data_IF_317005574775
#
_entry.id   IF_317005574775
#
_cell.length_a   1.000
_cell.length_b   1.000
_cell.length_c   1.000
_cell.angle_alpha   90.00
_cell.angle_beta   90.00
_cell.angle_gamma   90.00
#
_symmetry.space_group_name_H-M   'P 1'
#
loop_
_entity.id
_entity.type
_entity.pdbx_description
1 polymer ?
#
# COMPACT_ATOMS: atom_id res chain seq x y z
N UNK A 1 -9.32 5.87 -11.75
CA UNK A 1 -8.69 3.98 -11.73
C UNK A 1 -7.58 3.96 -11.99
N UNK A 2 -6.73 5.02 -12.59
CA UNK A 2 -5.02 4.63 -13.20
C UNK A 2 -3.88 4.62 -12.04
N UNK A 3 -4.70 5.77 -10.95
CA UNK A 3 -4.08 5.89 -9.63
C UNK A 3 -3.97 4.40 -8.78
N UNK A 4 -5.08 3.86 -8.88
CA UNK A 4 -4.29 2.34 -8.10
C UNK A 4 -3.69 1.08 -8.11
N UNK A 5 -3.92 1.52 -9.66
CA UNK A 5 -3.24 0.59 -10.34
C UNK A 5 -1.26 0.62 -10.33
N UNK A 6 -1.04 1.87 -10.56
CA UNK A 6 0.21 2.37 -10.09
C UNK A 6 0.75 2.39 -8.72
N UNK A 7 0.05 2.58 -8.07
CA UNK A 7 0.49 2.05 -6.17
C UNK A 7 0.60 0.90 -6.29
N UNK A 8 -0.64 0.06 -6.60
CA UNK A 8 -1.01 -1.35 -6.62
C UNK A 8 0.74 -2.42 -7.19
N UNK A 9 1.05 -1.91 -8.52
CA UNK A 9 1.79 -2.57 -8.91
C UNK A 9 3.03 -1.91 -8.24
N UNK A 10 4.00 -1.05 -7.49
CA UNK A 10 4.44 -0.10 -6.72
C UNK A 10 4.77 -1.29 -5.53
N UNK A 11 3.55 -1.86 -4.61
CA UNK A 11 3.48 -2.60 -3.30
C UNK A 11 4.02 -4.37 -4.12
N UNK A 12 3.34 -4.36 -5.43
CA UNK A 12 3.65 -5.95 -5.82
C UNK A 12 5.10 -6.11 -5.97
N UNK A 13 5.61 -4.88 -7.19
CA UNK A 13 7.20 -4.96 -7.10
C UNK A 13 7.86 -5.15 -5.69
N UNK A 14 7.66 -3.98 -4.48
CA UNK A 14 8.59 -4.71 -3.45
C UNK A 14 8.03 -5.51 -3.05
N UNK A 15 7.10 -5.89 -2.79
CA UNK A 15 6.56 -7.93 -2.38
C UNK A 15 7.73 -8.56 -2.86
N UNK A 16 8.75 -7.98 -3.98
CA UNK A 16 8.84 -9.23 -4.69
C UNK A 16 10.64 -8.97 -4.56
N UNK A 17 11.36 -8.01 -4.89
CA UNK A 17 12.11 -7.54 -5.45
C UNK A 17 13.17 -7.33 -3.84
N UNK A 18 12.24 -6.84 -3.15
CA UNK A 18 12.12 -6.32 -1.31
C UNK A 18 13.06 -5.29 -1.63
N UNK A 19 13.18 -4.36 -2.61
CA UNK A 19 13.85 -2.83 -2.74
C UNK A 19 13.40 -1.65 -2.16
N UNK A 20 13.61 -1.61 -0.90
CA UNK A 20 12.92 -0.47 -0.38
C UNK A 20 13.61 0.64 -0.18
N UNK A 21 14.69 1.11 -0.92
CA UNK A 21 15.14 2.21 -1.20
C UNK A 21 14.29 3.00 -2.44
N UNK A 22 13.91 2.18 -3.45
CA UNK A 22 13.21 2.62 -4.76
C UNK A 22 11.63 2.92 -4.11
N UNK A 23 11.43 1.73 -3.47
CA UNK A 23 9.68 2.11 -2.80
C UNK A 23 9.74 3.67 -2.13
N UNK A 24 10.53 4.05 -1.17
CA UNK A 24 10.29 4.91 -0.76
C UNK A 24 10.09 6.45 -1.80
N UNK A 25 11.64 6.44 -2.09
CA UNK A 25 11.44 7.08 -3.59
C UNK A 25 10.09 7.00 -4.35
N UNK A 26 9.23 6.34 -4.53
CA UNK A 26 8.35 6.54 -4.89
C UNK A 26 7.18 6.69 -4.43
N UNK A 27 7.27 6.82 -2.96
CA UNK A 27 6.39 6.88 -2.18
C UNK A 27 6.66 8.48 -2.20
N UNK A 28 7.53 8.86 -1.91
CA UNK A 28 7.78 10.65 -1.77
C UNK A 28 7.69 11.38 -2.94
N UNK A 29 7.79 10.36 -3.88
CA UNK A 29 7.60 11.03 -5.54
C UNK A 29 5.68 11.21 -6.04
N UNK A 30 5.13 10.71 -4.86
CA UNK A 30 3.74 10.11 -4.87
C UNK A 30 2.82 11.50 -4.04
N UNK A 31 3.73 12.45 -3.11
CA UNK A 31 3.32 13.14 -2.00
C UNK A 31 2.39 12.23 -0.90
N UNK A 32 2.84 10.79 -0.50
CA UNK A 32 1.91 10.23 0.50
C UNK A 32 2.42 10.46 1.82
N UNK A 33 1.38 10.87 2.45
CA UNK A 33 1.75 11.35 3.93
C UNK A 33 1.84 10.61 4.57
N UNK A 34 1.04 9.13 4.57
CA UNK A 34 1.06 8.15 5.58
C UNK A 34 0.00 6.92 4.48
N UNK A 35 0.57 5.40 4.68
CA UNK A 35 -0.42 4.67 4.48
C UNK A 35 -0.63 3.75 5.72
N UNK A 36 -2.30 3.03 5.29
CA UNK A 36 -2.17 2.39 6.56
C UNK A 36 -2.52 0.48 5.45
N UNK A 37 -1.63 -0.20 6.17
CA UNK A 37 -1.47 -1.50 5.29
C UNK A 37 -2.44 -2.55 6.80
N UNK A 38 -3.89 -3.19 5.82
CA UNK A 38 -4.26 -3.71 6.42
C UNK A 38 -4.18 -5.09 6.43
N UNK A 39 -3.12 -6.14 6.88
CA UNK A 39 -2.59 -7.53 7.22
C UNK A 39 -4.16 -8.37 7.01
N UNK A 40 -5.05 -7.78 7.83
CA UNK A 40 -6.05 -8.92 7.41
C UNK A 40 -6.45 -9.15 6.11
N UNK A 41 -7.18 -8.40 5.62
CA UNK A 41 -7.58 -7.90 4.38
C UNK A 41 -6.63 -7.71 3.04
N UNK A 42 -5.50 -7.80 3.06
CA UNK A 42 -4.67 -7.16 2.58
C UNK A 42 -4.77 -5.61 1.76
N UNK A 43 -5.47 -5.46 2.58
CA UNK A 43 -6.17 -4.13 1.87
C UNK A 43 -5.14 -2.37 2.12
N UNK A 44 -4.94 -1.79 1.41
CA UNK A 44 -4.13 -0.52 1.72
C UNK A 44 -4.52 0.82 1.31
N UNK A 45 -4.67 1.43 2.65
CA UNK A 45 -5.33 2.96 2.37
C UNK A 45 -4.38 3.75 2.33
N UNK A 46 -3.95 4.63 1.13
CA UNK A 46 -2.88 5.66 1.06
C UNK A 46 -3.76 6.84 1.19
N UNK A 47 -3.07 7.80 1.89
CA UNK A 47 -3.56 9.29 2.45
C UNK A 47 -2.42 10.08 1.85
N UNK A 48 -2.39 10.69 0.55
CA UNK A 48 -1.64 11.57 -0.25
C UNK A 48 -1.73 13.14 0.78
N UNK A 49 -0.87 13.86 0.38
CA UNK A 49 -1.03 15.35 0.99
C UNK A 49 -1.85 16.55 0.56
N UNK A 50 -2.47 16.12 -0.28
CA UNK A 50 -3.99 16.59 -1.05
C UNK A 50 -4.90 16.18 -0.44
N UNK A 51 -5.27 15.57 0.89
CA UNK A 51 -6.41 15.08 1.21
C UNK A 51 -7.02 13.70 0.59
N UNK A 52 -6.19 13.37 -1.02
CA UNK A 52 -6.83 12.88 -1.77
C UNK A 52 -6.33 11.55 -0.96
N UNK A 53 -7.64 10.06 -0.51
CA UNK A 53 -7.40 8.67 -0.58
C UNK A 53 -7.38 7.87 -1.49
N UNK A 54 -6.52 6.93 -1.55
CA UNK A 54 -6.36 6.08 -2.45
C UNK A 54 -6.82 4.66 -1.68
N UNK A 55 -7.55 3.75 -1.83
CA UNK A 55 -7.95 2.72 -1.35
C UNK A 55 -7.69 1.13 -2.44
N UNK A 56 -6.31 0.29 -1.99
CA UNK A 56 -6.19 -0.55 -2.83
C UNK A 56 -6.37 -1.67 -2.04
N UNK A 57 -7.75 -2.39 -3.12
CA UNK A 57 -8.64 -3.66 -2.41
C UNK A 57 -7.53 -4.90 -2.85
N UNK A 58 -7.36 -5.81 -1.48
CA UNK A 58 -6.45 -6.74 -1.24
C UNK A 58 -7.36 -7.33 -2.60
N UNK A 59 -6.54 -8.79 -3.32
CA UNK A 59 -7.06 -10.46 -3.92
C UNK A 59 -7.37 -11.00 -2.64
N UNK A 60 -6.55 -11.41 -1.72
CA UNK A 60 -7.48 -12.31 -0.67
C UNK A 60 -8.35 -12.17 -0.07
N UNK A 61 -8.42 -13.44 0.65
CA UNK A 61 -9.65 -13.83 1.34
C UNK A 61 -9.11 -13.86 2.69
N UNK A 62 -10.17 -12.78 3.64
CA UNK A 62 -9.95 -12.11 5.14
C UNK A 62 -9.07 -12.77 5.79
N UNK A 63 -7.51 -12.81 6.09
CA UNK A 63 -6.80 -13.87 7.18
C UNK A 63 -7.19 -13.38 8.45
N UNK A 64 -7.48 -14.11 9.43
CA UNK A 64 -7.36 -13.63 10.73
C UNK A 64 -6.10 -13.49 11.62
N UNK A 65 -5.75 -12.96 11.76
CA UNK A 65 -4.68 -11.61 12.26
C UNK A 65 -4.63 -11.95 13.59
N UNK A 66 -3.43 -13.24 14.26
CA UNK A 66 -3.00 -13.81 15.73
C UNK A 66 -2.52 -12.29 16.38
N UNK A 67 -3.66 -11.73 17.17
CA UNK A 67 -2.92 -10.89 18.26
C UNK A 67 -2.40 -12.10 19.08
N UNK A 68 -0.88 -11.79 19.60
CA UNK A 68 -0.52 -12.25 20.79
C UNK A 68 -0.30 -11.29 22.00
N UNK A 69 -1.07 -11.18 22.69
CA UNK A 69 -1.08 -10.31 23.81
C UNK A 69 0.38 -10.10 24.83
#
# INVERSE_FOLDING_TARGET
MAQVAIFKEIFDQVRKDLDCELFYSKLKRHNVSHYIYYLATDNIHIVLENDNTVLIKGLKKVVNVKFSR
#
